data_IF_382063929473
#
_entry.id   IF_382063929473
#
_cell.length_a   1.000
_cell.length_b   1.000
_cell.length_c   1.000
_cell.angle_alpha   90.00
_cell.angle_beta   90.00
_cell.angle_gamma   90.00
#
_symmetry.space_group_name_H-M   'P 1'
#
loop_
_entity.id
_entity.type
_entity.pdbx_description
1 polymer ?
#
# COMPACT_ATOMS: atom_id res chain seq x y z
N UNK A 1 -34.06 34.55 25.44
CA UNK A 1 -32.62 34.57 25.37
C UNK A 1 -31.96 33.49 25.64
N UNK A 2 -32.36 31.98 26.31
CA UNK A 2 -31.53 31.33 27.04
C UNK A 2 -31.10 30.27 26.29
N UNK A 3 -32.29 29.83 24.99
CA UNK A 3 -32.52 29.10 24.55
C UNK A 3 -30.84 28.75 23.26
N UNK A 4 -30.36 30.19 22.61
CA UNK A 4 -29.30 30.12 21.54
C UNK A 4 -27.87 29.81 22.08
N UNK A 5 -27.92 29.86 23.67
CA UNK A 5 -26.64 30.02 24.48
C UNK A 5 -26.44 28.18 24.11
N UNK A 6 -27.27 27.49 24.24
CA UNK A 6 -27.12 26.04 24.64
C UNK A 6 -26.69 25.58 23.25
N UNK A 7 -27.18 25.57 21.87
CA UNK A 7 -26.80 25.37 20.99
C UNK A 7 -25.49 25.23 20.73
N UNK A 8 -24.56 26.41 20.78
CA UNK A 8 -23.28 26.90 20.38
C UNK A 8 -22.26 25.78 21.01
N UNK A 9 -22.52 25.00 22.17
CA UNK A 9 -21.72 24.30 22.34
C UNK A 9 -21.92 22.69 21.97
N UNK A 10 -23.10 22.40 21.55
CA UNK A 10 -23.80 21.30 20.67
C UNK A 10 -23.00 21.17 19.34
N UNK A 11 -23.40 22.02 18.86
CA UNK A 11 -22.31 22.57 17.29
C UNK A 11 -21.28 22.16 17.22
N UNK A 12 -19.96 22.78 18.48
CA UNK A 12 -19.10 22.59 18.84
C UNK A 12 -18.26 20.88 18.98
N UNK A 13 -19.37 20.41 19.67
CA UNK A 13 -19.06 18.77 20.12
C UNK A 13 -19.45 17.59 18.97
N UNK A 14 -20.50 18.19 17.92
CA UNK A 14 -21.02 17.51 17.06
C UNK A 14 -20.21 17.39 15.41
N UNK A 15 -19.02 19.34 15.55
CA UNK A 15 -18.06 19.14 14.70
C UNK A 15 -16.80 18.24 15.16
N UNK A 16 -16.08 18.75 16.71
CA UNK A 16 -15.52 17.87 16.83
C UNK A 16 -15.29 16.50 17.16
N UNK A 17 -16.78 15.88 17.17
CA UNK A 17 -17.02 14.80 17.30
C UNK A 17 -17.07 13.74 15.68
N UNK A 18 -17.60 15.14 14.42
CA UNK A 18 -17.12 14.61 12.94
C UNK A 18 -16.02 14.94 12.35
N UNK A 19 -15.33 16.02 13.46
CA UNK A 19 -14.07 16.22 12.60
C UNK A 19 -12.70 14.58 13.89
N UNK A 20 -13.31 14.17 14.38
CA UNK A 20 -12.15 13.34 14.77
C UNK A 20 -12.71 11.80 13.96
N UNK A 21 -13.95 11.57 13.43
CA UNK A 21 -14.74 10.20 12.90
C UNK A 21 -13.81 11.01 11.48
N UNK A 22 -13.37 11.52 11.32
CA UNK A 22 -12.90 11.98 9.78
C UNK A 22 -11.60 11.41 10.04
N UNK A 23 -10.80 11.63 10.87
CA UNK A 23 -9.53 11.12 11.61
C UNK A 23 -8.88 9.91 10.97
N UNK A 24 -9.63 8.78 10.73
CA UNK A 24 -9.28 7.51 10.82
C UNK A 24 -10.00 6.60 9.71
N UNK A 25 -9.13 7.22 8.44
CA UNK A 25 -8.43 6.43 7.31
C UNK A 25 -7.41 7.17 6.65
N UNK A 26 -6.47 6.94 7.41
CA UNK A 26 -5.27 6.70 6.02
C UNK A 26 -4.15 5.31 7.26
N UNK A 27 -3.96 4.86 6.00
CA UNK A 27 -3.32 3.50 6.23
C UNK A 27 -3.76 2.45 5.96
N UNK A 28 -4.43 1.89 4.99
CA UNK A 28 -4.91 0.46 4.52
C UNK A 28 -4.36 0.58 2.86
N UNK A 29 -4.06 1.21 2.22
CA UNK A 29 -4.26 0.84 0.79
C UNK A 29 -2.33 0.52 0.42
N UNK A 30 -1.51 1.15 1.16
CA UNK A 30 -0.11 1.04 0.69
C UNK A 30 0.15 -0.02 1.23
N UNK A 31 -0.60 -0.85 2.41
CA UNK A 31 0.08 -2.11 2.96
C UNK A 31 -0.85 -2.77 1.71
N UNK A 32 -1.80 -2.44 1.08
CA UNK A 32 -2.24 -3.78 0.14
C UNK A 32 -1.57 -4.13 -0.77
N UNK A 33 -0.95 -3.10 -1.55
CA UNK A 33 -0.61 -2.84 -2.73
C UNK A 33 1.00 -3.51 -2.83
N UNK A 34 1.98 -3.31 -1.70
CA UNK A 34 2.87 -3.95 -1.14
C UNK A 34 2.85 -5.62 -1.26
N UNK A 35 1.69 -5.88 -0.23
CA UNK A 35 1.38 -7.34 -0.05
C UNK A 35 0.72 -8.17 -1.42
N UNK A 36 -0.34 -7.07 -2.38
CA UNK A 36 -0.31 -7.62 -3.72
C UNK A 36 0.81 -8.08 -4.73
N UNK A 37 1.58 -6.74 -4.82
CA UNK A 37 2.80 -6.69 -5.65
C UNK A 37 3.41 -8.23 -5.27
N UNK A 38 3.92 -8.01 -4.07
CA UNK A 38 5.13 -9.38 -3.63
C UNK A 38 4.29 -10.28 -3.78
N UNK A 39 3.12 -10.92 -3.29
CA UNK A 39 2.07 -12.23 -3.68
C UNK A 39 2.47 -12.58 -5.37
N UNK A 40 2.12 -11.10 -6.07
CA UNK A 40 2.06 -11.09 -8.09
C UNK A 40 3.68 -11.65 -8.03
N UNK A 41 4.67 -10.92 -7.66
CA UNK A 41 6.41 -11.69 -7.76
C UNK A 41 6.06 -13.00 -7.57
N UNK A 42 6.03 -13.52 -6.01
CA UNK A 42 6.27 -14.49 -5.61
C UNK A 42 5.63 -15.75 -6.38
N UNK A 43 4.07 -15.63 -7.03
CA UNK A 43 3.42 -16.87 -7.60
C UNK A 43 4.26 -16.53 -9.17
N UNK A 44 5.01 -15.46 -9.79
CA UNK A 44 5.79 -15.60 -11.09
C UNK A 44 7.09 -16.64 -10.81
N UNK A 45 8.14 -15.96 -9.72
CA UNK A 45 8.27 -16.71 -9.41
C UNK A 45 8.82 -18.08 -9.09
N UNK A 46 7.65 -18.75 -8.31
CA UNK A 46 8.01 -19.78 -7.94
C UNK A 46 7.11 -21.19 -9.48
N UNK A 47 6.34 -20.23 -10.21
CA UNK A 47 5.71 -20.94 -10.83
C UNK A 47 5.83 -20.17 -12.60
N UNK A 48 6.18 -18.80 -12.57
CA UNK A 48 6.85 -18.52 -13.84
C UNK A 48 7.85 -19.47 -15.14
N UNK A 49 8.95 -19.95 -14.09
CA UNK A 49 9.46 -21.46 -15.25
C UNK A 49 8.71 -21.92 -14.82
N UNK A 50 7.52 -22.87 -14.97
CA UNK A 50 6.61 -23.59 -15.36
C UNK A 50 5.63 -23.29 -16.91
N UNK A 51 5.27 -21.80 -16.15
CA UNK A 51 4.50 -21.06 -17.06
C UNK A 51 4.82 -20.96 -18.64
N UNK A 52 6.42 -20.43 -18.37
CA UNK A 52 6.62 -20.00 -19.13
C UNK A 52 7.59 -20.82 -20.08
N UNK A 53 8.20 -21.43 -19.61
CA UNK A 53 8.79 -23.19 -19.76
C UNK A 53 10.14 -22.51 -19.97
N UNK A 54 10.89 -21.73 -19.53
CA UNK A 54 12.35 -21.41 -19.49
C UNK A 54 12.90 -22.36 -18.85
N UNK A 55 13.95 -23.14 -19.46
CA UNK A 55 15.11 -23.83 -18.87
C UNK A 55 16.41 -22.93 -17.99
N UNK A 56 16.32 -22.66 -16.92
CA UNK A 56 17.62 -22.58 -16.11
C UNK A 56 18.44 -23.22 -15.56
N UNK A 57 19.10 -23.94 -16.19
CA UNK A 57 20.09 -25.16 -15.84
C UNK A 57 21.43 -24.10 -15.16
N UNK A 58 21.47 -22.62 -15.43
CA UNK A 58 22.05 -21.99 -14.71
C UNK A 58 21.72 -21.08 -13.29
N UNK A 59 20.33 -20.93 -13.59
CA UNK A 59 19.69 -19.68 -12.66
C UNK A 59 19.68 -18.55 -12.81
N UNK A 60 20.46 -17.79 -14.13
CA UNK A 60 20.71 -16.68 -14.60
C UNK A 60 19.62 -16.48 -14.82
N UNK A 61 17.97 -16.03 -15.25
CA UNK A 61 16.86 -15.74 -15.43
C UNK A 61 15.92 -15.37 -14.15
N UNK A 62 16.30 -16.32 -13.15
CA UNK A 62 15.59 -16.61 -12.01
C UNK A 62 16.41 -15.04 -11.15
N UNK A 63 18.26 -14.81 -11.09
CA UNK A 63 18.36 -13.88 -10.57
C UNK A 63 18.13 -12.74 -11.50
N UNK A 64 18.08 -12.19 -12.32
CA UNK A 64 17.50 -11.18 -13.30
C UNK A 64 15.80 -10.63 -12.81
N UNK A 65 15.35 -11.72 -12.30
CA UNK A 65 13.94 -11.65 -11.91
C UNK A 65 13.91 -10.93 -10.77
N UNK A 66 14.76 -11.60 -10.16
CA UNK A 66 15.00 -10.65 -8.41
C UNK A 66 15.63 -9.59 -8.74
N UNK A 67 16.73 -9.45 -9.21
CA UNK A 67 17.51 -8.11 -9.04
C UNK A 67 16.40 -7.12 -9.69
N UNK A 68 15.73 -7.10 -10.73
CA UNK A 68 14.83 -6.32 -11.78
C UNK A 68 13.35 -5.54 -10.44
N UNK A 69 12.97 -6.75 -9.68
CA UNK A 69 12.42 -6.72 -8.61
C UNK A 69 12.89 -6.01 -7.67
N UNK A 70 14.00 -5.95 -7.04
CA UNK A 70 14.63 -5.32 -6.12
C UNK A 70 14.67 -3.91 -6.24
N UNK A 71 14.97 -4.13 -7.78
CA UNK A 71 15.17 -2.27 -8.38
C UNK A 71 13.89 -1.79 -8.65
N UNK A 72 13.14 -2.22 -8.81
CA UNK A 72 11.84 -1.53 -9.07
C UNK A 72 11.01 -1.35 -7.81
N UNK A 73 11.65 -1.79 -6.02
CA UNK A 73 11.21 -1.73 -4.86
C UNK A 73 12.45 -0.80 -4.70
N UNK A 74 13.52 -0.62 -4.74
CA UNK A 74 14.21 0.19 -4.92
C UNK A 74 14.14 1.88 -5.04
N UNK A 75 13.58 1.94 -6.94
CA UNK A 75 13.48 3.31 -7.30
C UNK A 75 11.79 3.69 -6.85
N UNK A 76 10.71 2.52 -6.76
CA UNK A 76 9.30 2.98 -6.03
C UNK A 76 10.10 3.70 -4.74
N UNK A 77 10.45 3.66 -3.72
CA UNK A 77 11.10 3.74 -2.30
C UNK A 77 11.46 5.45 -2.45
N UNK A 78 12.87 5.56 -3.32
CA UNK A 78 13.15 6.71 -3.92
C UNK A 78 11.97 7.81 -4.52
N UNK A 79 11.25 7.61 -4.97
CA UNK A 79 9.72 8.34 -5.74
C UNK A 79 8.94 8.61 -4.58
N UNK A 80 8.94 8.12 -3.58
CA UNK A 80 7.63 8.59 -2.19
C UNK A 80 9.03 9.25 -1.82
N UNK A 81 9.95 9.79 -1.42
CA UNK A 81 10.55 10.76 -0.87
C UNK A 81 10.53 12.47 -1.40
N UNK A 82 10.31 12.45 -1.94
CA UNK A 82 9.49 14.17 -3.36
C UNK A 82 8.51 14.40 -2.60
#
# INVERSE_FOLDING_TARGET
MAMLARAGKLYHLFTFLAASMRRRRKGGSEQMVVGVASAMFIALFAWGAQYFGWSDPDGKVQLALVTSFILGILGGYKAKGG
#
